data_IF_555647924864
#
_entry.id   IF_555647924864
#
_cell.length_a   1.000
_cell.length_b   1.000
_cell.length_c   1.000
_cell.angle_alpha   90.00
_cell.angle_beta   90.00
_cell.angle_gamma   90.00
#
_symmetry.space_group_name_H-M   'P 1'
#
loop_
_entity.id
_entity.type
_entity.pdbx_description
1 polymer ?
#
# COMPACT_ATOMS: atom_id res chain seq x y z
N UNK A 1 -4.91 21.06 -7.26
CA UNK A 1 -4.55 20.08 -7.96
C UNK A 1 -4.96 18.65 -7.53
N UNK A 2 -5.32 17.93 -9.22
CA UNK A 2 -5.58 16.78 -9.03
C UNK A 2 -4.20 15.55 -8.11
N UNK A 3 -4.37 14.47 -7.61
CA UNK A 3 -3.63 13.80 -7.10
C UNK A 3 -3.90 12.56 -7.98
N UNK A 4 -2.93 11.90 -8.07
CA UNK A 4 -2.57 10.26 -8.90
C UNK A 4 -3.31 9.33 -7.34
N UNK A 5 -3.78 8.52 -7.60
CA UNK A 5 -4.01 7.23 -7.14
C UNK A 5 -2.52 6.25 -8.02
N UNK A 6 -2.53 5.96 -6.87
CA UNK A 6 -1.17 4.71 -6.89
C UNK A 6 -1.41 3.55 -6.16
N UNK A 7 -0.39 2.75 -6.87
CA UNK A 7 -1.08 1.25 -6.39
C UNK A 7 -0.20 1.31 -5.09
N UNK A 8 -0.39 0.30 -3.63
CA UNK A 8 -0.29 0.55 -2.42
C UNK A 8 1.23 0.26 -2.09
N UNK A 9 2.07 -0.76 -2.81
CA UNK A 9 3.27 -1.55 -3.39
C UNK A 9 4.06 0.18 -3.68
N UNK A 10 3.74 1.12 -4.36
CA UNK A 10 4.33 2.10 -5.57
C UNK A 10 4.52 3.25 -3.88
N UNK A 11 3.02 3.29 -3.29
CA UNK A 11 2.94 4.30 -2.67
C UNK A 11 3.73 4.38 -0.88
N UNK A 12 4.00 2.72 -0.57
CA UNK A 12 4.37 2.57 0.40
C UNK A 12 6.26 2.66 0.04
N UNK A 13 6.89 2.09 -1.23
CA UNK A 13 7.95 2.77 -1.42
C UNK A 13 8.26 3.74 -1.92
N UNK A 14 7.38 4.69 -2.21
CA UNK A 14 7.56 6.22 -1.98
C UNK A 14 7.52 6.77 -0.68
N UNK A 15 6.93 6.22 0.05
CA UNK A 15 7.07 6.83 2.09
C UNK A 15 8.07 6.62 2.58
N UNK A 16 8.78 5.30 1.59
CA UNK A 16 9.92 4.67 2.31
C UNK A 16 11.58 5.68 2.18
N UNK A 17 11.16 6.14 0.71
CA UNK A 17 12.34 7.01 -0.01
C UNK A 17 12.20 8.12 0.67
N UNK A 18 11.07 8.77 0.76
CA UNK A 18 10.69 10.36 1.36
C UNK A 18 10.94 10.59 2.86
N UNK A 19 11.17 9.62 3.35
CA UNK A 19 12.07 9.23 4.85
C UNK A 19 13.54 9.33 5.07
N UNK A 20 13.95 9.11 3.55
CA UNK A 20 15.68 9.21 4.09
C UNK A 20 16.39 9.73 2.52
N UNK A 21 15.51 10.64 1.76
CA UNK A 21 16.07 10.85 0.33
C UNK A 21 16.30 12.93 1.12
N UNK A 22 16.80 13.02 0.29
CA UNK A 22 16.99 14.93 -0.33
C UNK A 22 15.91 14.96 -0.65
N UNK A 23 14.62 16.35 0.10
CA UNK A 23 13.70 16.80 -0.84
C UNK A 23 13.43 17.32 -1.94
N UNK A 24 14.59 17.28 -3.09
CA UNK A 24 14.43 17.59 -4.34
C UNK A 24 14.18 16.93 -5.44
N UNK A 25 13.06 17.39 -5.69
CA UNK A 25 12.17 16.55 -6.78
C UNK A 25 13.49 16.52 -8.09
N UNK A 26 13.87 17.46 -8.26
CA UNK A 26 14.76 17.26 -9.82
C UNK A 26 15.87 15.72 -9.56
N UNK A 27 16.47 15.67 -8.30
CA UNK A 27 17.06 15.12 -7.94
C UNK A 27 16.33 13.34 -8.27
N UNK A 28 15.35 13.32 -7.33
CA UNK A 28 14.30 11.91 -7.69
C UNK A 28 14.34 11.51 -8.92
N UNK A 29 13.93 12.69 -9.83
CA UNK A 29 13.39 12.36 -11.52
C UNK A 29 14.70 11.98 -12.34
N UNK A 30 15.92 12.64 -11.84
CA UNK A 30 17.52 12.42 -12.59
C UNK A 30 18.03 10.82 -12.38
N UNK A 31 17.68 10.78 -10.82
CA UNK A 31 18.05 9.59 -10.21
C UNK A 31 17.01 8.08 -11.03
N UNK A 32 15.68 8.58 -10.70
CA UNK A 32 14.71 7.87 -11.81
C UNK A 32 15.10 7.36 -13.52
N UNK A 33 15.26 8.45 -13.61
CA UNK A 33 15.67 8.20 -15.06
C UNK A 33 17.22 7.48 -15.38
N UNK A 34 18.39 7.69 -14.81
CA UNK A 34 19.35 7.58 -14.89
C UNK A 34 19.22 6.05 -14.51
N UNK A 35 18.64 5.89 -13.70
CA UNK A 35 18.24 4.00 -13.45
C UNK A 35 17.19 3.08 -14.70
N UNK A 36 16.57 3.91 -15.23
CA UNK A 36 15.94 3.68 -15.95
C UNK A 36 16.63 3.21 -17.36
N UNK A 37 17.51 3.77 -17.38
CA UNK A 37 18.34 3.98 -19.27
C UNK A 37 19.64 2.82 -18.96
N UNK A 38 20.57 3.19 -17.26
CA UNK A 38 21.02 2.20 -17.42
C UNK A 38 21.24 0.53 -16.78
N UNK A 39 19.18 -0.10 -16.50
CA UNK A 39 19.76 -1.10 -16.51
C UNK A 39 20.03 -1.14 -14.54
N UNK A 40 21.15 -0.45 -13.63
CA UNK A 40 21.72 -0.69 -12.90
C UNK A 40 21.42 -0.62 -11.52
N UNK A 41 20.48 -2.09 -11.11
CA UNK A 41 19.75 -1.96 -9.51
C UNK A 41 20.32 -2.92 -8.85
N UNK A 42 20.50 -2.59 -7.55
CA UNK A 42 20.79 -3.21 -6.34
C UNK A 42 20.04 -2.84 -5.52
N UNK A 43 18.66 -2.15 -5.42
CA UNK A 43 17.71 -1.29 -4.86
C UNK A 43 16.97 -1.81 -4.48
N UNK A 44 16.16 -3.31 -3.87
CA UNK A 44 14.64 -4.29 -4.15
C UNK A 44 13.41 -3.24 -3.65
N UNK A 45 14.43 -2.35 -2.74
CA UNK A 45 12.70 -1.00 -1.98
C UNK A 45 12.75 -0.23 -3.39
N UNK A 46 13.15 0.16 -3.86
CA UNK A 46 12.48 1.06 -4.84
C UNK A 46 12.16 0.61 -6.14
N UNK A 47 12.13 -1.21 -6.44
CA UNK A 47 11.58 -1.49 -7.52
C UNK A 47 10.29 -1.66 -8.06
N UNK A 48 9.58 -1.52 -7.01
CA UNK A 48 7.70 -1.03 -7.00
C UNK A 48 7.70 0.27 -7.61
N UNK A 49 8.49 1.13 -7.61
CA UNK A 49 8.59 2.72 -7.95
C UNK A 49 9.02 2.26 -9.74
N UNK A 50 10.03 1.77 -9.87
CA UNK A 50 10.47 1.71 -10.92
C UNK A 50 10.01 1.14 -11.82
N UNK A 51 9.43 0.05 -11.36
CA UNK A 51 8.58 -0.99 -12.58
C UNK A 51 7.16 0.04 -13.36
N UNK A 52 6.55 0.42 -11.79
CA UNK A 52 5.44 1.58 -12.53
C UNK A 52 5.96 2.84 -13.19
N UNK A 53 7.02 3.57 -12.92
CA UNK A 53 7.31 4.62 -13.74
C UNK A 53 7.73 4.15 -14.86
N UNK A 54 8.11 3.54 -15.46
CA UNK A 54 8.51 2.76 -16.55
C UNK A 54 7.24 3.40 -17.64
N UNK A 55 6.20 2.68 -17.08
CA UNK A 55 4.37 2.90 -17.89
C UNK A 55 3.69 4.33 -17.61
N UNK A 56 4.28 5.01 -15.85
CA UNK A 56 3.31 5.82 -16.11
C UNK A 56 4.28 7.14 -15.01
N UNK A 57 4.81 7.65 -15.99
CA UNK A 57 6.25 8.53 -16.00
C UNK A 57 5.13 9.79 -15.38
N UNK A 58 4.01 10.15 -15.95
CA UNK A 58 3.28 11.52 -15.98
C UNK A 58 2.86 11.73 -14.92
N UNK A 59 2.17 10.21 -14.46
CA UNK A 59 1.53 10.01 -12.84
C UNK A 59 2.39 10.19 -11.94
N UNK A 60 3.45 9.44 -12.05
CA UNK A 60 4.55 9.80 -11.21
C UNK A 60 5.00 11.18 -10.63
N UNK A 61 5.61 12.15 -11.95
CA UNK A 61 5.47 13.31 -11.50
C UNK A 61 4.62 14.23 -11.01
N UNK A 62 3.25 14.13 -11.19
CA UNK A 62 2.13 14.36 -10.51
C UNK A 62 2.27 13.83 -9.08
N UNK A 63 1.97 12.65 -8.89
CA UNK A 63 2.79 12.27 -7.44
C UNK A 63 3.89 12.87 -7.11
N UNK A 64 4.44 13.56 -7.44
CA UNK A 64 5.64 13.80 -6.67
C UNK A 64 4.97 15.77 -6.55
N UNK A 65 4.40 16.27 -7.48
CA UNK A 65 4.04 17.55 -7.62
C UNK A 65 2.65 17.74 -6.15
N UNK A 66 1.88 17.32 -6.36
CA UNK A 66 0.66 17.42 -6.23
C UNK A 66 0.30 16.38 -4.95
N UNK A 67 1.15 15.68 -5.19
CA UNK A 67 0.58 14.18 -3.89
C UNK A 67 -0.26 13.16 -4.64
N UNK A 68 -0.28 12.01 -3.79
CA UNK A 68 -1.22 10.93 -4.01
C UNK A 68 -1.95 10.36 -3.18
N UNK A 69 -2.86 9.31 -3.57
CA UNK A 69 -4.17 8.80 -2.74
C UNK A 69 -3.79 7.01 -3.26
N UNK A 70 -3.61 6.25 -1.97
CA UNK A 70 -3.00 4.83 -2.56
C UNK A 70 -4.58 4.24 -2.89
N UNK A 71 -4.44 3.59 -3.59
CA UNK A 71 -5.52 2.95 -4.26
C UNK A 71 -5.28 1.42 -3.42
N UNK A 72 -6.61 1.15 -2.46
CA UNK A 72 -6.90 0.13 -1.64
C UNK A 72 -7.83 -0.96 -2.38
N UNK A 73 -7.68 -1.97 -2.85
CA UNK A 73 -8.49 -2.79 -2.67
C UNK A 73 -9.75 -3.10 -1.78
N UNK A 74 -10.56 -3.68 -2.04
CA UNK A 74 -11.80 -3.84 -0.82
C UNK A 74 -11.17 -4.91 0.13
N UNK A 75 -10.27 -5.90 -0.52
CA UNK A 75 -9.38 -6.79 0.50
C UNK A 75 -8.65 -5.85 1.68
N UNK A 76 -8.37 -5.05 1.31
CA UNK A 76 -7.39 -3.96 1.85
C UNK A 76 -7.77 -3.45 3.09
N UNK A 77 -8.99 -2.98 2.24
CA UNK A 77 -9.44 -1.74 3.71
C UNK A 77 -10.19 -2.86 4.62
N UNK A 78 -10.98 -4.09 4.06
CA UNK A 78 -11.05 -5.27 5.18
C UNK A 78 -10.07 -5.73 5.89
N UNK A 79 -8.97 -5.55 5.54
CA UNK A 79 -7.96 -5.98 5.99
C UNK A 79 -7.34 -5.31 7.79
N UNK A 80 -7.37 -3.88 7.02
CA UNK A 80 -6.91 -2.53 7.58
C UNK A 80 -8.33 -2.32 8.81
N UNK A 81 -9.12 -2.53 8.29
CA UNK A 81 -10.70 -2.25 9.41
C UNK A 81 -10.49 -3.63 10.73
N UNK A 82 -10.48 -4.47 9.96
CA UNK A 82 -10.04 -6.23 11.16
C UNK A 82 -8.91 -5.97 12.01
N UNK A 83 -8.31 -5.14 11.40
CA UNK A 83 -6.78 -4.67 12.39
C UNK A 83 -7.02 -3.79 13.26
N UNK A 84 -7.66 -2.99 12.98
CA UNK A 84 -7.87 -1.72 14.00
C UNK A 84 -8.85 -2.21 15.12
N UNK A 85 -9.68 -2.94 14.88
CA UNK A 85 -10.63 -3.63 15.70
C UNK A 85 -10.20 -5.22 16.63
N UNK A 86 -9.55 -6.25 15.84
CA UNK A 86 -9.26 -7.20 16.63
C UNK A 86 -8.27 -7.03 17.49
N UNK A 87 -7.95 -5.60 18.10
CA UNK A 87 -6.44 -5.88 19.01
C UNK A 87 -7.67 -4.87 19.98
N UNK A 88 -8.59 -4.17 20.00
CA UNK A 88 -9.54 -3.52 20.84
C UNK A 88 -10.16 -4.91 21.58
N UNK A 89 -9.92 -5.14 22.96
CA UNK A 89 -10.79 -6.27 23.28
C UNK A 89 -12.21 -5.70 23.90
N UNK A 90 -12.76 -4.78 23.24
CA UNK A 90 -14.21 -4.25 23.27
C UNK A 90 -15.28 -5.75 23.16
N UNK A 91 -16.33 -5.62 23.49
CA UNK A 91 -17.55 -6.56 23.00
C UNK A 91 -17.74 -5.69 21.54
N UNK A 92 -17.73 -4.69 21.27
CA UNK A 92 -18.65 -4.11 20.46
C UNK A 92 -17.19 -4.50 19.36
N UNK A 93 -15.70 -4.69 19.13
CA UNK A 93 -15.27 -4.52 18.26
C UNK A 93 -14.89 -6.12 18.09
N UNK A 94 -14.91 -7.17 19.15
CA UNK A 94 -15.03 -8.75 18.48
C UNK A 94 -16.02 -8.71 18.10
N UNK A 95 -17.26 -8.32 18.45
CA UNK A 95 -18.66 -8.50 17.28
C UNK A 95 -18.44 -8.34 15.76
N UNK A 96 -18.13 -6.96 15.93
CA UNK A 96 -17.24 -6.46 14.92
C UNK A 96 -16.64 -7.40 13.83
N UNK A 97 -15.82 -7.73 14.37
CA UNK A 97 -14.80 -8.77 13.96
C UNK A 97 -15.39 -10.10 13.47
N UNK A 98 -16.34 -10.93 14.36
CA UNK A 98 -17.04 -12.03 13.98
C UNK A 98 -18.35 -11.65 12.87
N UNK A 99 -18.65 -10.05 12.66
CA UNK A 99 -19.39 -9.83 11.46
C UNK A 99 -18.42 -10.30 10.32
N UNK A 100 -17.32 -9.62 10.06
CA UNK A 100 -16.67 -9.67 9.30
C UNK A 100 -16.44 -11.19 9.20
N UNK A 101 -16.01 -11.94 10.02
CA UNK A 101 -15.65 -13.16 9.37
C UNK A 101 -16.76 -13.95 8.88
N UNK A 102 -17.82 -13.94 9.72
CA UNK A 102 -19.30 -14.73 9.42
C UNK A 102 -19.49 -14.25 7.57
N UNK A 103 -19.52 -13.27 6.86
CA UNK A 103 -19.48 -12.03 5.35
C UNK A 103 -18.63 -13.10 4.96
N UNK A 104 -17.43 -13.12 5.24
CA UNK A 104 -16.72 -13.74 4.11
C UNK A 104 -17.15 -15.03 3.76
N UNK A 105 -17.21 -15.94 5.09
CA UNK A 105 -17.81 -17.15 4.86
C UNK A 105 -19.06 -17.65 3.91
N UNK A 106 -19.63 -16.57 4.54
CA UNK A 106 -21.23 -16.28 3.55
C UNK A 106 -20.37 -16.36 1.86
N UNK A 107 -19.62 -15.24 1.67
CA UNK A 107 -19.26 -14.92 0.54
C UNK A 107 -18.22 -16.07 0.01
N UNK A 108 -18.03 -16.97 0.43
CA UNK A 108 -16.96 -17.86 0.02
C UNK A 108 -15.44 -17.31 -0.27
N UNK A 109 -15.12 -16.23 0.38
CA UNK A 109 -14.14 -15.21 -0.01
C UNK A 109 -12.96 -15.63 1.47
N UNK A 110 -11.47 -15.60 1.15
CA UNK A 110 -10.47 -15.85 1.97
C UNK A 110 -10.32 -14.34 1.86
N UNK A 111 -9.14 -13.76 3.01
CA UNK A 111 -8.48 -12.76 3.31
C UNK A 111 -7.53 -12.75 4.28
N UNK A 112 -6.30 -13.30 4.27
CA UNK A 112 -4.99 -13.79 4.58
C UNK A 112 -4.88 -13.10 5.90
N UNK A 113 -5.07 -12.00 6.11
CA UNK A 113 -4.59 -11.22 6.98
C UNK A 113 -6.35 -10.84 7.90
N UNK A 114 -7.14 -11.44 7.70
CA UNK A 114 -8.30 -11.59 8.14
C UNK A 114 -8.20 -12.77 8.85
N UNK A 115 -9.02 -13.80 8.11
CA UNK A 115 -9.07 -14.99 8.31
C UNK A 115 -7.74 -15.71 9.54
N UNK A 116 -6.47 -15.55 8.85
CA UNK A 116 -5.49 -16.16 9.43
C UNK A 116 -5.41 -15.48 10.92
N UNK A 117 -5.47 -14.58 11.43
CA UNK A 117 -5.24 -13.15 12.72
C UNK A 117 -6.79 -13.26 13.29
N UNK A 118 -8.04 -14.01 12.79
CA UNK A 118 -9.03 -14.16 13.75
C UNK A 118 -8.36 -15.87 14.83
N UNK A 119 -8.44 -16.78 13.48
CA UNK A 119 -8.06 -18.20 14.20
C UNK A 119 -7.31 -17.97 15.24
N UNK A 120 -6.01 -17.17 14.93
CA UNK A 120 -4.90 -17.56 15.77
C UNK A 120 -5.32 -16.38 17.18
N UNK A 121 -6.64 -16.01 17.18
CA UNK A 121 -6.44 -15.02 18.66
C UNK A 121 -7.91 -16.08 18.88
N UNK A 122 -8.39 -17.01 18.63
CA UNK A 122 -9.72 -17.74 18.93
C UNK A 122 -9.90 -19.22 18.98
N UNK A 123 -8.31 -19.67 19.23
CA UNK A 123 -7.72 -20.78 19.26
C UNK A 123 -7.16 -20.98 20.74
#
# INVERSE_FOLDING_TARGET
>A
MEKVKLPREVAEAMDKVKKHANPDILYDIEYMQTVCENNRWDAPKLQPIYDWYRQNKKEYLTALVNGYEVEQTMEDMLKKFFEENVNDQSQRSRGVCIGIIKTLDILGKFIEGVNVEWDAKNT
#
